data_IF_037400511236
#
_entry.id   IF_037400511236
#
_cell.length_a   1.000
_cell.length_b   1.000
_cell.length_c   1.000
_cell.angle_alpha   90.00
_cell.angle_beta   90.00
_cell.angle_gamma   90.00
#
_symmetry.space_group_name_H-M   'P 1'
#
loop_
_entity.id
_entity.type
_entity.pdbx_description
1 polymer ?
#
# COMPACT_ATOMS: atom_id res chain seq x y z
N UNK A 1 -9.54 -19.25 12.55
CA UNK A 1 -8.78 -19.80 13.69
C UNK A 1 -7.38 -18.97 13.52
N UNK A 2 -7.26 -18.13 14.66
CA UNK A 2 -6.46 -16.90 14.86
C UNK A 2 -4.95 -17.60 15.26
N UNK A 3 -4.27 -17.93 14.11
CA UNK A 3 -2.67 -18.07 14.15
C UNK A 3 -1.90 -17.09 15.14
N UNK A 4 -1.32 -16.82 16.22
CA UNK A 4 -0.78 -16.45 17.43
C UNK A 4 0.94 -16.91 16.80
N UNK A 5 1.23 -16.88 15.36
CA UNK A 5 2.83 -16.92 15.44
C UNK A 5 3.20 -16.34 16.23
N UNK A 6 3.87 -16.79 17.31
CA UNK A 6 5.27 -16.16 18.41
C UNK A 6 6.34 -16.28 17.62
N UNK A 7 7.09 -15.31 18.41
CA UNK A 7 8.06 -15.01 17.99
C UNK A 7 9.71 -16.42 18.02
N UNK A 8 8.74 -17.50 18.49
CA UNK A 8 9.87 -18.72 18.72
C UNK A 8 10.24 -19.59 17.21
N UNK A 9 9.39 -18.99 16.44
CA UNK A 9 9.73 -19.39 15.16
C UNK A 9 10.44 -18.98 14.21
N UNK A 10 11.42 -17.87 14.94
CA UNK A 10 12.16 -16.98 14.11
C UNK A 10 14.08 -18.11 13.48
N UNK A 11 14.01 -18.67 14.80
CA UNK A 11 15.64 -18.87 14.89
C UNK A 11 15.92 -20.03 14.27
N UNK A 12 14.99 -21.06 13.84
CA UNK A 12 15.08 -22.22 12.93
C UNK A 12 14.62 -22.34 11.97
N UNK A 13 14.73 -21.15 11.37
CA UNK A 13 13.72 -20.53 9.69
C UNK A 13 15.33 -20.88 8.73
N UNK A 14 15.85 -22.03 7.85
CA UNK A 14 16.63 -22.32 6.93
C UNK A 14 17.03 -21.08 6.15
N UNK A 15 17.87 -20.91 5.13
CA UNK A 15 18.22 -20.39 4.37
C UNK A 15 17.38 -20.41 3.11
N UNK A 16 17.39 -22.27 2.61
CA UNK A 16 16.41 -22.99 1.76
C UNK A 16 14.78 -22.49 2.42
N UNK A 17 14.45 -22.88 3.40
CA UNK A 17 13.10 -21.94 3.96
C UNK A 17 12.49 -20.36 3.54
N UNK A 18 13.68 -19.82 3.80
CA UNK A 18 13.87 -18.17 3.44
C UNK A 18 13.59 -17.77 1.91
N UNK A 19 14.03 -18.74 1.29
CA UNK A 19 13.86 -19.09 -0.16
C UNK A 19 12.42 -19.50 -0.78
N UNK A 20 12.43 -19.98 0.07
CA UNK A 20 10.96 -20.55 -1.09
C UNK A 20 9.93 -19.87 -0.31
N UNK A 21 9.63 -19.30 0.86
CA UNK A 21 8.85 -18.31 1.96
C UNK A 21 8.73 -16.92 0.70
N UNK A 22 9.87 -16.66 0.07
CA UNK A 22 10.02 -15.26 -0.29
C UNK A 22 9.57 -15.68 -1.76
N UNK A 23 9.60 -17.19 -2.43
CA UNK A 23 9.66 -16.99 -3.65
C UNK A 23 7.79 -17.52 -3.89
N UNK A 24 7.03 -17.90 -2.74
CA UNK A 24 5.88 -18.14 -2.59
C UNK A 24 5.23 -16.67 -2.49
N UNK A 25 5.63 -15.64 -1.93
CA UNK A 25 5.28 -13.74 -1.77
C UNK A 25 5.01 -13.62 -3.28
N UNK A 26 6.35 -13.71 -4.32
CA UNK A 26 6.47 -13.27 -5.74
C UNK A 26 5.36 -14.35 -6.17
N UNK A 27 5.78 -15.48 -6.49
CA UNK A 27 4.62 -15.96 -7.17
C UNK A 27 2.97 -15.40 -6.90
N UNK A 28 2.88 -15.75 -5.95
CA UNK A 28 1.32 -14.60 -5.37
C UNK A 28 1.51 -13.77 -6.04
N UNK A 29 2.60 -12.67 -6.49
CA UNK A 29 2.39 -11.28 -7.35
C UNK A 29 2.39 -11.88 -8.94
N UNK A 30 2.86 -13.39 -9.32
CA UNK A 30 2.91 -13.56 -10.40
C UNK A 30 4.01 -13.12 -10.92
N UNK A 31 5.28 -12.89 -10.84
CA UNK A 31 6.71 -13.04 -10.91
C UNK A 31 7.86 -13.64 -10.40
N UNK A 32 8.59 -13.88 -11.52
CA UNK A 32 10.12 -15.07 -10.98
C UNK A 32 11.43 -13.75 -10.11
N UNK A 33 12.25 -14.22 -9.24
CA UNK A 33 13.27 -13.12 -8.74
C UNK A 33 14.47 -13.10 -9.61
N UNK A 34 15.42 -12.44 -9.86
CA UNK A 34 16.50 -12.76 -10.45
C UNK A 34 17.53 -12.85 -8.94
N UNK A 35 18.67 -13.05 -9.01
CA UNK A 35 19.11 -13.13 -7.83
C UNK A 35 19.70 -12.29 -6.97
N UNK A 36 20.14 -11.11 -7.45
CA UNK A 36 20.13 -9.82 -6.80
C UNK A 36 19.13 -9.27 -6.25
N UNK A 37 18.00 -9.70 -6.98
CA UNK A 37 16.38 -8.69 -6.11
C UNK A 37 16.06 -9.82 -4.98
N UNK A 38 16.18 -11.33 -5.03
CA UNK A 38 16.06 -12.58 -4.14
C UNK A 38 16.73 -11.79 -2.65
N UNK A 39 18.23 -12.13 -3.05
CA UNK A 39 18.85 -11.80 -2.24
C UNK A 39 18.35 -10.73 -1.13
N UNK A 40 17.92 -9.63 -1.18
CA UNK A 40 17.56 -8.69 -0.76
C UNK A 40 16.09 -8.39 -0.51
N UNK A 41 15.41 -9.09 -0.71
CA UNK A 41 13.94 -9.31 -0.69
C UNK A 41 13.86 -10.79 0.61
N UNK A 42 14.89 -11.28 0.49
CA UNK A 42 14.92 -12.40 1.41
C UNK A 42 13.77 -12.39 2.82
N UNK A 43 13.10 -13.05 3.50
CA UNK A 43 12.51 -13.17 4.33
C UNK A 43 13.46 -13.59 5.98
N UNK A 44 12.94 -12.91 6.75
CA UNK A 44 14.20 -12.58 8.25
C UNK A 44 15.21 -12.17 8.18
N UNK A 45 15.14 -11.19 6.84
CA UNK A 45 16.73 -10.21 6.52
C UNK A 45 17.31 -10.61 5.09
N UNK A 46 17.58 -9.54 4.40
CA UNK A 46 18.52 -10.11 3.50
C UNK A 46 19.58 -11.09 3.82
N UNK A 47 20.62 -11.83 2.71
CA UNK A 47 21.53 -12.65 2.76
C UNK A 47 22.43 -12.39 1.54
N UNK A 48 23.59 -12.82 1.85
CA UNK A 48 24.69 -12.82 1.11
C UNK A 48 24.46 -13.41 -0.33
N UNK A 49 25.33 -12.67 -1.82
CA UNK A 49 23.98 -13.62 -2.65
C UNK A 49 24.76 -14.56 -3.26
N UNK A 50 26.03 -14.75 -2.97
CA UNK A 50 27.15 -16.03 -3.11
C UNK A 50 26.06 -17.14 -2.40
N UNK A 51 26.12 -16.93 -1.41
CA UNK A 51 25.52 -18.30 -0.24
C UNK A 51 23.68 -18.31 -0.91
N UNK A 52 23.00 -17.56 -1.18
CA UNK A 52 21.81 -17.66 -1.93
C UNK A 52 21.73 -18.53 -2.93
N UNK A 53 22.95 -18.24 -4.09
CA UNK A 53 23.17 -19.10 -5.32
C UNK A 53 23.84 -20.19 -4.98
N UNK A 54 24.92 -20.61 -4.11
CA UNK A 54 25.11 -21.84 -3.79
C UNK A 54 23.96 -22.84 -2.70
N UNK A 55 23.09 -22.17 -1.90
CA UNK A 55 22.02 -22.74 -2.03
C UNK A 55 20.53 -22.97 -2.93
N UNK A 56 20.03 -22.25 -3.57
CA UNK A 56 19.67 -22.49 -5.17
C UNK A 56 19.96 -23.77 -6.10
N UNK A 57 21.14 -24.13 -6.27
CA UNK A 57 22.08 -25.13 -6.73
C UNK A 57 21.25 -26.48 -6.16
N UNK A 58 20.70 -26.65 -5.06
CA UNK A 58 20.65 -27.72 -4.69
C UNK A 58 19.02 -28.15 -4.45
N UNK A 59 18.53 -27.10 -4.90
CA UNK A 59 16.79 -27.15 -4.28
C UNK A 59 16.04 -27.36 -5.40
N UNK A 60 15.69 -28.25 -5.57
CA UNK A 60 15.01 -29.15 -6.45
C UNK A 60 12.97 -29.09 -6.85
N UNK A 61 12.87 -28.13 -5.77
CA UNK A 61 11.59 -27.23 -5.75
C UNK A 61 11.39 -25.79 -6.32
N UNK A 62 12.74 -25.69 -6.72
CA UNK A 62 12.71 -23.91 -7.37
C UNK A 62 13.06 -24.23 -9.31
N UNK A 63 12.42 -23.61 -9.87
CA UNK A 63 12.92 -23.73 -11.46
C UNK A 63 13.38 -22.37 -11.80
N UNK A 64 14.78 -22.61 -12.36
CA UNK A 64 15.06 -21.34 -12.82
C UNK A 64 15.60 -20.97 -14.31
N UNK A 65 16.46 -19.95 -14.90
CA UNK A 65 16.68 -19.91 -16.32
C UNK A 65 16.91 -18.40 -16.28
N UNK A 66 18.58 -18.44 -16.82
CA UNK A 66 18.74 -17.23 -17.02
C UNK A 66 18.77 -16.21 -15.90
N UNK A 67 19.42 -16.61 -14.70
CA UNK A 67 19.41 -16.14 -13.64
C UNK A 67 18.28 -15.63 -12.85
N UNK A 68 17.01 -15.78 -13.19
CA UNK A 68 15.70 -15.96 -12.70
C UNK A 68 15.55 -17.09 -12.21
N UNK A 69 14.92 -16.95 -10.82
CA UNK A 69 14.01 -18.21 -9.91
C UNK A 69 12.71 -17.84 -10.10
N UNK A 70 11.88 -18.97 -9.64
CA UNK A 70 10.58 -19.32 -9.25
C UNK A 70 10.25 -20.58 -8.73
N UNK A 71 9.14 -20.59 -7.88
CA UNK A 71 8.55 -22.27 -7.70
C UNK A 71 8.35 -23.00 -8.98
N UNK A 72 8.55 -24.35 -8.46
CA UNK A 72 8.70 -25.43 -9.82
C UNK A 72 7.42 -25.60 -10.33
N UNK A 73 7.03 -25.78 -11.68
CA UNK A 73 5.55 -25.50 -11.80
C UNK A 73 5.00 -24.27 -11.83
N UNK A 74 5.53 -22.87 -12.15
CA UNK A 74 5.64 -21.84 -12.56
C UNK A 74 6.18 -21.14 -13.65
N UNK A 75 7.26 -21.98 -14.27
CA UNK A 75 8.41 -21.45 -15.30
C UNK A 75 8.14 -20.54 -15.92
N UNK A 76 6.62 -20.48 -16.73
CA UNK A 76 5.85 -19.28 -17.35
C UNK A 76 6.90 -17.86 -16.79
N UNK A 77 6.69 -18.06 -15.75
CA UNK A 77 7.22 -16.93 -14.42
C UNK A 77 8.46 -16.79 -15.65
N UNK A 78 9.12 -17.43 -15.18
CA UNK A 78 10.45 -17.01 -15.88
C UNK A 78 10.95 -16.56 -17.20
N UNK A 79 10.04 -17.02 -18.24
CA UNK A 79 10.54 -15.77 -19.52
C UNK A 79 9.71 -14.33 -19.20
N UNK A 80 7.87 -14.37 -19.04
CA UNK A 80 7.80 -13.21 -18.73
C UNK A 80 8.68 -11.98 -17.65
N UNK A 81 9.07 -12.41 -16.77
CA UNK A 81 10.40 -11.81 -16.20
C UNK A 81 11.53 -11.22 -16.64
N UNK A 82 11.75 -12.53 -17.56
CA UNK A 82 12.86 -12.04 -18.46
C UNK A 82 12.40 -11.12 -19.29
N UNK A 83 11.48 -10.71 -20.03
CA UNK A 83 11.32 -9.80 -20.90
C UNK A 83 10.90 -8.53 -20.51
N UNK A 84 9.86 -8.60 -19.45
CA UNK A 84 9.75 -7.64 -18.17
C UNK A 84 11.64 -7.02 -18.30
N UNK A 85 12.41 -7.47 -17.79
CA UNK A 85 13.65 -6.80 -17.17
C UNK A 85 14.66 -6.54 -18.05
N UNK A 86 14.50 -6.67 -19.46
CA UNK A 86 15.18 -6.83 -20.96
C UNK A 86 14.43 -5.21 -21.17
N UNK A 87 13.44 -5.31 -20.84
CA UNK A 87 12.88 -3.32 -21.11
C UNK A 87 12.87 -2.86 -19.91
N UNK A 88 13.95 -2.82 -19.27
CA UNK A 88 13.48 -2.30 -18.18
C UNK A 88 14.35 -0.53 -17.56
N UNK A 89 14.72 -0.70 -18.72
CA UNK A 89 15.79 0.39 -18.97
C UNK A 89 15.74 1.98 -18.78
N UNK A 90 15.76 2.44 -20.22
CA UNK A 90 15.10 3.56 -20.92
C UNK A 90 13.34 4.10 -20.48
N UNK A 91 13.02 3.05 -20.14
CA UNK A 91 11.45 2.94 -20.30
C UNK A 91 11.12 3.23 -18.83
N UNK A 92 12.03 2.43 -17.36
CA UNK A 92 11.93 2.56 -16.47
C UNK A 92 12.40 4.10 -15.93
N UNK A 93 13.42 4.78 -16.21
CA UNK A 93 13.85 6.12 -15.97
C UNK A 93 12.69 7.23 -16.67
N UNK A 94 12.16 6.38 -17.58
CA UNK A 94 11.04 7.66 -18.05
C UNK A 94 9.57 7.50 -17.60
N UNK A 95 9.46 6.71 -16.80
CA UNK A 95 7.98 6.42 -16.21
C UNK A 95 8.03 6.36 -14.61
N UNK A 96 9.38 6.53 -14.15
CA UNK A 96 10.16 7.29 -12.70
C UNK A 96 9.86 8.60 -13.09
N UNK A 97 9.95 9.27 -14.51
CA UNK A 97 9.90 11.07 -14.43
C UNK A 97 8.31 11.13 -14.65
N UNK A 98 7.57 10.11 -15.26
CA UNK A 98 6.30 10.41 -15.14
C UNK A 98 5.61 10.34 -13.82
N UNK A 99 6.12 9.49 -12.89
CA UNK A 99 5.29 9.35 -12.04
C UNK A 99 5.90 10.18 -10.69
N UNK A 100 7.35 11.17 -11.15
CA UNK A 100 7.44 12.11 -10.24
C UNK A 100 6.66 13.36 -10.17
N UNK A 101 6.58 13.74 -11.70
CA UNK A 101 5.53 14.56 -12.19
C UNK A 101 3.96 14.43 -11.47
N UNK A 102 3.39 13.22 -12.08
CA UNK A 102 1.99 13.29 -11.46
C UNK A 102 2.14 13.66 -9.71
N UNK A 103 2.80 12.71 -8.67
CA UNK A 103 3.01 12.95 -7.85
C UNK A 103 3.06 14.10 -7.15
N UNK A 104 4.05 15.20 -8.10
CA UNK A 104 4.14 16.47 -7.67
C UNK A 104 2.77 17.57 -7.83
N UNK A 105 2.52 16.90 -8.85
CA UNK A 105 0.57 18.00 -9.12
C UNK A 105 -0.28 17.45 -8.27
N UNK A 106 -0.31 15.68 -8.45
CA UNK A 106 -1.01 15.69 -7.15
C UNK A 106 -1.32 15.88 -5.89
N UNK A 107 0.20 15.83 -5.43
CA UNK A 107 0.73 16.29 -3.81
C UNK A 107 0.46 17.99 -3.63
N UNK A 108 0.47 18.77 -5.14
CA UNK A 108 0.21 20.32 -5.02
C UNK A 108 -1.69 21.00 -5.29
N UNK A 109 -2.00 19.67 -5.34
CA UNK A 109 -3.39 20.02 -5.55
C UNK A 109 -4.78 19.36 -4.47
N UNK A 110 -3.83 17.98 -3.75
CA UNK A 110 -4.73 17.43 -2.51
C UNK A 110 -4.22 17.74 -1.49
N UNK A 111 -4.39 18.55 -0.58
CA UNK A 111 -4.08 19.16 0.71
C UNK A 111 -3.54 17.39 1.57
N UNK A 112 -4.93 16.80 1.36
CA UNK A 112 -5.00 15.83 2.31
C UNK A 112 -3.46 14.74 2.11
N UNK A 113 -2.82 14.39 1.04
CA UNK A 113 -1.85 13.59 1.20
C UNK A 113 -0.60 13.56 2.11
N UNK A 114 -0.61 12.70 2.95
CA UNK A 114 0.61 12.60 3.81
C UNK A 114 2.21 11.62 3.00
N UNK A 115 1.38 10.46 2.44
CA UNK A 115 2.87 10.10 1.15
C UNK A 115 2.24 9.37 0.13
N UNK A 116 3.09 9.12 -0.68
CA UNK A 116 3.28 8.69 -1.62
C UNK A 116 3.90 7.65 -2.40
N UNK A 117 3.97 6.50 -2.60
CA UNK A 117 4.98 5.60 -3.20
C UNK A 117 4.43 4.41 -4.41
N UNK A 118 5.61 4.46 -5.14
CA UNK A 118 5.65 3.98 -6.32
C UNK A 118 5.45 2.57 -6.08
N UNK A 119 4.53 1.25 -6.54
CA UNK A 119 4.45 0.05 -6.02
C UNK A 119 4.05 -0.71 -7.84
N UNK A 120 3.63 -1.91 -7.79
CA UNK A 120 3.33 -3.04 -8.55
C UNK A 120 5.01 -3.10 -9.76
N UNK A 121 4.73 -2.81 -11.06
CA UNK A 121 5.62 -3.91 -11.43
C UNK A 121 6.66 -2.96 -11.41
N UNK A 122 7.01 -2.05 -11.78
CA UNK A 122 7.92 -0.64 -11.83
C UNK A 122 8.81 -0.51 -10.33
N UNK A 123 8.42 -1.80 -9.45
CA UNK A 123 9.12 -2.17 -8.13
C UNK A 123 9.09 -3.44 -8.21
N UNK A 124 8.93 -4.30 -8.80
CA UNK A 124 8.94 -5.88 -8.36
C UNK A 124 9.68 -6.56 -9.32
N UNK A 125 10.97 -5.57 -9.96
CA UNK A 125 12.00 -6.28 -11.21
C UNK A 125 11.70 -6.60 -12.49
N UNK A 126 10.54 -5.77 -12.92
CA UNK A 126 10.98 -5.34 -14.56
C UNK A 126 9.16 -4.70 -14.45
N UNK A 127 10.02 -3.74 -15.59
CA UNK A 127 8.64 -3.00 -16.35
C UNK A 127 8.15 -2.57 -17.94
N UNK A 128 7.39 -3.12 -18.65
CA UNK A 128 7.31 -2.69 -20.27
C UNK A 128 6.71 -1.71 -20.36
N UNK A 129 6.24 -1.41 -21.86
CA UNK A 129 5.59 0.31 -22.06
C UNK A 129 3.96 -0.38 -22.17
N UNK A 130 3.62 -1.54 -21.94
CA UNK A 130 2.05 -2.19 -21.52
C UNK A 130 1.64 -2.05 -20.38
N UNK A 131 2.88 -2.23 -19.22
CA UNK A 131 2.56 -1.63 -17.58
C UNK A 131 1.91 -0.23 -17.59
N UNK A 132 1.09 -0.37 -16.37
CA UNK A 132 0.85 1.39 -15.73
C UNK A 132 1.52 1.48 -14.70
N UNK A 133 1.98 2.59 -13.68
CA UNK A 133 2.10 3.12 -12.43
C UNK A 133 1.17 3.17 -11.53
N UNK A 134 1.73 2.06 -10.86
CA UNK A 134 0.86 1.56 -9.21
C UNK A 134 1.52 2.64 -8.52
N UNK A 135 0.32 2.96 -7.42
CA UNK A 135 0.71 3.96 -6.51
C UNK A 135 -0.04 3.59 -5.16
N UNK A 136 0.64 3.21 -4.43
CA UNK A 136 0.45 3.49 -3.06
C UNK A 136 0.22 4.75 -2.27
N UNK A 137 -0.94 5.13 -1.69
CA UNK A 137 -1.41 6.84 -1.25
C UNK A 137 -1.72 6.40 0.52
N UNK A 138 -0.90 7.46 1.23
CA UNK A 138 -1.28 7.51 2.53
C UNK A 138 -2.14 8.70 2.34
N UNK A 139 -3.16 9.27 3.26
CA UNK A 139 -4.02 10.38 3.67
C UNK A 139 -4.27 10.49 4.96
N UNK A 140 -4.73 11.80 5.08
CA UNK A 140 -5.46 11.94 6.12
C UNK A 140 -6.88 11.70 7.03
N UNK A 141 -7.33 10.80 8.09
CA UNK A 141 -8.37 10.55 8.49
C UNK A 141 -9.50 10.82 7.74
N UNK A 142 -10.60 10.22 7.01
CA UNK A 142 -11.39 10.66 6.55
C UNK A 142 -11.80 11.22 5.34
N UNK A 143 -10.34 11.70 4.94
CA UNK A 143 -9.76 12.02 3.52
C UNK A 143 -9.67 10.99 2.50
N UNK A 144 -9.63 9.49 2.41
CA UNK A 144 -9.88 8.64 1.50
C UNK A 144 -10.82 9.07 0.24
N UNK A 145 -12.14 9.45 -0.03
CA UNK A 145 -12.78 9.34 -0.94
C UNK A 145 -12.67 10.68 -1.84
N UNK A 146 -11.94 11.79 -1.07
CA UNK A 146 -11.84 13.02 -2.38
C UNK A 146 -10.19 12.92 -2.45
N UNK A 147 -9.27 12.02 -1.83
CA UNK A 147 -8.01 11.57 -2.46
C UNK A 147 -8.23 11.05 -3.43
N UNK A 148 -8.99 9.72 -3.49
CA UNK A 148 -9.14 8.94 -4.68
C UNK A 148 -9.75 9.60 -5.87
N UNK A 149 -10.86 10.11 -5.84
CA UNK A 149 -11.72 11.01 -6.64
C UNK A 149 -10.74 12.21 -7.58
N UNK A 150 -9.87 12.78 -6.72
CA UNK A 150 -8.57 13.62 -7.26
C UNK A 150 -8.15 13.03 -7.96
N UNK A 151 -7.48 12.09 -7.57
CA UNK A 151 -6.25 11.31 -8.42
C UNK A 151 -6.82 9.95 -9.48
N UNK A 152 -7.93 10.37 -9.45
CA UNK A 152 -8.50 9.61 -10.85
C UNK A 152 -8.55 10.65 -11.88
N UNK A 153 -9.61 11.61 -11.86
CA UNK A 153 -9.58 12.59 -12.44
C UNK A 153 -8.11 13.17 -12.89
N UNK A 154 -7.41 13.06 -12.06
CA UNK A 154 -5.97 13.34 -12.39
C UNK A 154 -4.91 12.42 -13.23
N UNK A 155 -5.20 10.78 -13.22
CA UNK A 155 -5.11 9.65 -13.80
C UNK A 155 -5.69 9.54 -15.44
N UNK A 156 -6.80 10.84 -15.49
CA UNK A 156 -7.53 10.86 -16.55
C UNK A 156 -6.57 11.30 -17.44
N UNK A 157 -6.32 12.62 -16.92
CA UNK A 157 -5.43 13.78 -17.58
C UNK A 157 -4.01 13.58 -18.21
N UNK A 158 -3.48 12.32 -17.36
CA UNK A 158 -2.03 11.57 -17.93
C UNK A 158 -2.71 10.59 -18.92
N UNK A 159 -3.96 9.67 -18.95
CA UNK A 159 -4.29 8.74 -20.01
C UNK A 159 -4.55 9.58 -21.40
N UNK A 160 -5.18 10.90 -21.35
CA UNK A 160 -5.54 11.92 -22.12
C UNK A 160 -3.88 12.06 -23.01
N UNK A 161 -2.83 12.89 -22.49
CA UNK A 161 -1.93 13.07 -22.39
C UNK A 161 -1.08 12.21 -23.15
N UNK A 162 -1.03 10.82 -22.98
CA UNK A 162 -0.56 9.63 -23.22
C UNK A 162 -1.54 8.56 -24.29
N UNK A 163 -2.83 9.27 -24.98
CA UNK A 163 -3.69 8.67 -25.34
C UNK A 163 -3.19 7.99 -27.03
N UNK A 164 -1.83 8.26 -27.74
CA UNK A 164 -1.50 7.55 -28.48
C UNK A 164 -0.37 6.27 -28.32
N UNK A 165 -0.23 6.01 -27.06
CA UNK A 165 0.37 4.89 -26.63
C UNK A 165 0.28 3.53 -26.85
N UNK A 166 0.95 2.13 -27.06
CA UNK A 166 0.78 1.09 -27.32
C UNK A 166 -0.62 0.10 -26.42
N UNK A 167 -0.83 1.48 -25.38
CA UNK A 167 -1.44 0.67 -24.14
C UNK A 167 -2.81 0.77 -25.06
N UNK A 168 -2.94 1.43 -25.82
CA UNK A 168 -4.76 1.61 -26.07
C UNK A 168 -4.66 0.22 -26.50
N UNK A 169 -4.10 -0.56 -27.29
CA UNK A 169 -4.01 -2.04 -27.99
C UNK A 169 -4.61 -3.29 -27.04
N UNK A 170 -4.49 -2.75 -25.93
CA UNK A 170 -4.61 -4.05 -24.97
C UNK A 170 -6.08 -3.18 -23.63
N UNK A 171 -5.89 -2.12 -23.87
CA UNK A 171 -7.30 -1.79 -22.93
C UNK A 171 -7.75 -1.50 -23.38
N UNK A 172 -9.56 -2.11 -22.84
CA UNK A 172 -10.66 -2.14 -23.15
C UNK A 172 -11.33 -0.65 -23.79
N UNK A 173 -10.50 0.65 -23.61
CA UNK A 173 -10.78 2.13 -23.84
C UNK A 173 -9.62 2.56 -24.59
N UNK A 174 -9.77 1.81 -25.83
CA UNK A 174 -8.91 2.37 -26.90
C UNK A 174 -7.97 4.10 -26.84
N UNK A 175 -9.15 4.49 -26.65
CA UNK A 175 -8.73 5.94 -26.99
C UNK A 175 -8.57 6.70 -25.44
N UNK A 176 -8.56 5.92 -24.50
CA UNK A 176 -7.74 6.51 -23.00
C UNK A 176 -7.05 5.13 -22.23
N UNK A 177 -5.98 5.03 -22.66
CA UNK A 177 -5.37 4.13 -22.24
C UNK A 177 -5.11 4.26 -20.60
N UNK A 178 -5.24 3.25 -19.81
CA UNK A 178 -4.86 3.66 -18.37
C UNK A 178 -3.09 2.94 -18.35
N UNK A 179 -2.45 4.72 -17.83
CA UNK A 179 -1.31 4.66 -17.47
C UNK A 179 -0.93 4.79 -16.15
N UNK A 180 -1.91 4.95 -15.38
CA UNK A 180 -1.55 5.34 -14.00
C UNK A 180 -3.20 4.41 -13.32
N UNK A 181 -2.46 4.39 -11.55
CA UNK A 181 -3.27 3.06 -11.30
C UNK A 181 -3.15 3.90 -9.70
N UNK A 182 -4.41 3.95 -9.03
CA UNK A 182 -4.18 3.88 -7.82
C UNK A 182 -4.32 2.51 -6.82
N UNK A 183 -3.48 1.57 -6.86
CA UNK A 183 -3.27 0.86 -5.99
C UNK A 183 -3.95 0.34 -4.62
N UNK A 184 -3.83 1.03 -4.11
CA UNK A 184 -4.40 1.39 -2.62
C UNK A 184 -4.23 2.85 -1.89
N UNK A 185 -5.09 2.99 -1.06
CA UNK A 185 -5.03 4.01 -0.44
C UNK A 185 -5.64 3.89 0.93
N UNK A 186 -4.34 4.26 1.85
CA UNK A 186 -4.60 4.12 3.54
C UNK A 186 -4.91 5.12 4.04
N UNK A 187 -5.80 5.62 4.99
CA UNK A 187 -6.33 6.61 5.80
C UNK A 187 -4.75 6.34 7.11
N UNK A 188 -4.48 7.15 7.38
CA UNK A 188 -3.57 7.51 8.97
C UNK A 188 -4.01 6.43 10.18
N UNK A 189 -5.33 6.23 10.20
CA UNK A 189 -5.75 5.37 11.17
C UNK A 189 -6.36 3.79 10.54
N UNK A 190 -5.85 3.68 9.51
CA UNK A 190 -5.54 2.15 8.31
C UNK A 190 -4.21 1.80 8.93
N UNK A 191 -3.26 2.81 8.54
CA UNK A 191 -1.75 2.63 8.80
C UNK A 191 -0.74 3.10 9.81
N UNK A 192 -1.37 3.37 11.21
CA UNK A 192 -0.86 3.51 12.16
C UNK A 192 -1.16 2.94 13.74
N UNK A 193 -1.02 1.70 13.81
CA UNK A 193 -0.24 0.85 12.69
C UNK A 193 -1.33 0.26 11.77
N UNK A 194 -1.03 -0.55 10.94
CA UNK A 194 -1.62 -1.64 10.21
C UNK A 194 -3.06 -2.48 10.43
N UNK A 195 -4.38 -2.33 10.35
CA UNK A 195 -5.40 -3.60 10.97
C UNK A 195 -4.55 -4.92 10.42
N UNK A 196 -4.31 -4.78 9.59
CA UNK A 196 -3.50 -6.25 8.61
C UNK A 196 -2.01 -6.15 8.41
N UNK A 197 -1.65 -6.93 9.62
CA UNK A 197 -0.14 -7.08 9.86
C UNK A 197 0.17 -9.19 9.75
N UNK A 198 0.42 -9.06 8.16
CA UNK A 198 0.85 -10.91 7.75
C UNK A 198 2.30 -10.10 6.69
N UNK A 199 3.18 -11.55 6.41
CA UNK A 199 4.39 -11.66 5.36
C UNK A 199 3.46 -10.82 4.47
N UNK A 200 2.53 -10.68 3.72
CA UNK A 200 2.26 -10.40 2.05
C UNK A 200 2.59 -9.13 2.63
N UNK A 201 1.35 -7.98 3.41
CA UNK A 201 1.54 -7.04 3.92
C UNK A 201 2.77 -6.25 4.09
N UNK A 202 3.81 -7.08 4.47
CA UNK A 202 5.34 -6.74 4.85
C UNK A 202 6.00 -6.79 3.73
N UNK A 203 6.03 -7.82 2.50
CA UNK A 203 6.07 -7.82 1.57
C UNK A 203 6.03 -6.81 0.44
N UNK A 204 4.99 -5.98 0.26
CA UNK A 204 4.27 -5.21 -0.19
C UNK A 204 4.61 -3.80 -0.08
N UNK A 205 4.87 -3.70 1.54
CA UNK A 205 5.60 -2.43 2.39
C UNK A 205 7.28 -2.74 2.10
N UNK A 206 8.12 -3.45 2.34
CA UNK A 206 9.17 -3.80 1.42
C UNK A 206 9.75 -2.94 0.16
N UNK A 207 8.84 -3.23 -1.02
CA UNK A 207 9.01 -3.77 -2.45
C UNK A 207 8.50 -1.98 -3.07
N UNK A 208 7.53 -1.24 -2.87
CA UNK A 208 6.73 0.25 -2.90
C UNK A 208 8.48 0.87 -2.41
N UNK A 209 8.58 2.15 -3.49
CA UNK A 209 9.15 2.82 -3.76
C UNK A 209 8.69 4.18 -3.04
N UNK A 210 8.76 4.70 -1.94
CA UNK A 210 8.26 6.24 -1.85
C UNK A 210 8.93 7.20 -2.27
N UNK A 211 8.54 8.46 -2.51
CA UNK A 211 8.66 9.36 -3.12
C UNK A 211 8.07 10.84 -2.75
N UNK A 212 7.42 10.69 -2.66
CA UNK A 212 6.75 12.03 -1.78
C UNK A 212 6.28 11.46 -0.17
N UNK A 213 6.67 12.87 0.80
CA UNK A 213 6.05 12.01 2.47
C UNK A 213 6.96 11.51 3.03
N UNK A 214 8.07 11.24 3.41
CA UNK A 214 9.30 10.26 3.56
C UNK A 214 9.24 10.46 5.11
N UNK A 215 8.78 11.55 5.88
CA UNK A 215 8.40 11.40 6.89
C UNK A 215 7.31 10.52 7.58
N UNK A 216 6.35 10.51 6.66
CA UNK A 216 5.07 10.28 6.85
C UNK A 216 5.34 8.71 6.80
N UNK A 217 6.00 8.12 5.79
CA UNK A 217 6.62 6.87 5.50
C UNK A 217 7.61 6.42 6.83
N UNK A 218 8.63 7.27 7.06
CA UNK A 218 9.46 6.37 8.32
C UNK A 218 8.36 6.95 9.36
N UNK A 219 7.40 7.58 9.87
CA UNK A 219 6.45 7.47 11.05
C UNK A 219 5.62 5.94 10.88
N UNK A 220 5.07 5.56 9.59
CA UNK A 220 4.54 4.31 9.60
C UNK A 220 5.38 3.16 9.72
N UNK A 221 6.37 3.03 9.21
CA UNK A 221 7.48 1.96 9.38
C UNK A 221 8.01 1.71 11.23
N UNK A 222 7.96 3.19 12.21
CA UNK A 222 7.80 3.40 13.46
C UNK A 222 6.62 2.80 14.08
N UNK A 223 5.61 3.23 13.56
CA UNK A 223 4.48 2.35 14.48
C UNK A 223 3.75 0.88 14.50
N UNK A 224 4.98 0.43 12.68
CA UNK A 224 4.86 -1.03 12.32
C UNK A 224 6.11 -1.77 12.86
N UNK A 225 6.26 -1.82 13.94
CA UNK A 225 7.49 -2.74 15.05
C UNK A 225 7.34 -4.43 14.30
N UNK A 226 6.59 -4.85 13.78
CA UNK A 226 5.72 -6.34 13.66
C UNK A 226 6.51 -6.20 12.24
N UNK A 227 6.57 -5.10 11.60
CA UNK A 227 7.53 -5.45 9.90
C UNK A 227 8.85 -6.29 10.54
N UNK A 228 9.47 -5.78 11.43
CA UNK A 228 11.11 -6.24 11.64
C UNK A 228 10.64 -7.85 11.71
N UNK A 229 9.44 -8.33 12.35
CA UNK A 229 9.37 -9.79 12.50
C UNK A 229 9.35 -10.84 10.97
N UNK A 230 9.23 -10.06 9.79
CA UNK A 230 9.19 -10.69 8.59
C UNK A 230 10.12 -9.93 7.66
N UNK A 231 10.63 -8.97 7.57
CA UNK A 231 11.58 -8.21 6.76
C UNK A 231 12.41 -7.16 7.31
N UNK A 232 13.17 -7.28 8.79
CA UNK A 232 14.41 -5.96 8.69
C UNK A 232 14.93 -5.18 8.47
N UNK A 233 15.09 -5.57 7.42
CA UNK A 233 15.54 -4.45 6.60
C UNK A 233 15.01 -3.68 5.63
N UNK A 234 13.67 -3.48 5.81
CA UNK A 234 12.72 -2.27 5.26
C UNK A 234 13.22 -1.21 6.58
N UNK A 235 13.87 -0.89 7.24
CA UNK A 235 14.18 0.10 8.17
C UNK A 235 14.98 0.66 7.95
N UNK A 236 16.19 0.21 6.83
CA UNK A 236 17.77 0.62 6.56
C UNK A 236 17.92 0.93 5.13
N UNK A 237 16.65 1.19 4.20
CA UNK A 237 16.97 1.83 2.89
C UNK A 237 16.58 3.13 2.72
N UNK A 238 17.47 3.40 1.94
CA UNK A 238 17.64 5.19 1.64
C UNK A 238 16.52 5.64 1.11
N UNK A 239 15.67 6.65 1.40
CA UNK A 239 14.62 6.87 0.48
C UNK A 239 14.78 8.51 0.19
N UNK A 240 14.51 8.86 -1.19
CA UNK A 240 14.97 10.41 -1.48
C UNK A 240 13.48 11.56 -1.59
N UNK A 241 13.77 12.25 -1.03
CA UNK A 241 12.68 12.75 -0.75
C UNK A 241 12.62 14.59 -1.77
N UNK A 242 11.18 14.77 -2.18
CA UNK A 242 11.13 15.54 -3.31
C UNK A 242 10.04 17.16 -2.03
N UNK A 243 10.79 18.01 -2.57
CA UNK A 243 9.84 19.17 -1.69
C UNK A 243 8.99 19.67 -2.41
N UNK A 244 7.67 19.97 -2.29
CA UNK A 244 6.29 20.50 -2.94
C UNK A 244 5.71 21.28 -2.77
N UNK A 245 5.58 22.63 -3.19
CA UNK A 245 4.27 23.67 -2.61
C UNK A 245 3.35 23.66 -3.35
N UNK A 246 2.11 23.90 -2.44
CA UNK A 246 0.89 23.07 -2.00
C UNK A 246 0.13 24.87 -3.34
N UNK A 247 -0.80 24.32 -4.14
CA UNK A 247 -1.51 25.46 -4.92
C UNK A 247 -2.76 25.95 -3.99
N UNK A 248 -2.92 26.87 -4.54
CA UNK A 248 -4.08 28.16 -4.34
C UNK A 248 -5.44 27.31 -4.55
N UNK A 249 -5.48 25.77 -4.81
CA UNK A 249 -6.73 24.77 -4.78
C UNK A 249 -6.71 24.10 -4.03
N UNK A 250 -5.32 23.82 -3.43
CA UNK A 250 -5.29 22.65 -2.24
C UNK A 250 -5.30 23.54 -1.21
N UNK A 251 -4.97 24.97 -0.91
CA UNK A 251 -5.45 25.87 0.13
C UNK A 251 -6.82 25.75 0.64
N UNK A 252 -7.33 25.93 -0.81
CA UNK A 252 -9.45 26.11 -0.91
C UNK A 252 -9.98 24.81 -0.63
N UNK A 253 -9.23 23.47 -1.02
CA UNK A 253 -9.90 22.68 -0.52
C UNK A 253 -9.43 22.31 0.83
N UNK A 254 -8.45 22.38 1.47
CA UNK A 254 -8.27 22.22 2.75
C UNK A 254 -9.42 22.98 3.73
N UNK A 255 -9.26 24.26 3.44
CA UNK A 255 -10.09 24.91 4.28
C UNK A 255 -11.78 24.55 4.08
N UNK A 256 -12.21 24.01 2.67
CA UNK A 256 -13.72 23.53 2.45
C UNK A 256 -14.11 22.76 3.18
N UNK A 257 -12.66 21.67 3.39
CA UNK A 257 -12.94 20.40 4.15
C UNK A 257 -12.74 20.45 5.51
N UNK A 258 -12.16 21.24 6.53
CA UNK A 258 -11.75 21.39 7.83
C UNK A 258 -13.19 22.36 7.98
N UNK A 259 -13.92 23.21 7.10
CA UNK A 259 -14.94 23.66 7.93
C UNK A 259 -16.33 22.84 7.58
N UNK A 260 -16.17 22.03 6.40
CA UNK A 260 -17.19 21.24 6.77
C UNK A 260 -17.23 19.75 7.44
N UNK A 261 -15.65 19.49 8.03
CA UNK A 261 -15.97 18.59 9.01
C UNK A 261 -15.88 19.24 10.28
N UNK A 262 -15.50 20.55 10.49
CA UNK A 262 -15.90 21.56 12.02
C UNK A 262 -17.81 21.99 12.07
N UNK A 263 -18.08 22.45 11.03
CA UNK A 263 -19.26 22.45 11.14
C UNK A 263 -20.59 21.15 11.58
N UNK A 264 -20.18 19.82 10.85
CA UNK A 264 -20.77 18.89 10.84
C UNK A 264 -20.14 17.70 12.28
N UNK A 265 -19.03 18.48 12.88
CA UNK A 265 -19.27 18.02 14.56
C UNK A 265 -19.75 18.84 15.40
N UNK A 266 -19.71 20.17 15.26
CA UNK A 266 -20.80 21.35 15.43
C UNK A 266 -22.47 21.31 15.94
N UNK A 267 -22.66 20.76 14.62
CA UNK A 267 -24.19 20.15 14.44
C UNK A 267 -24.12 18.66 15.47
N UNK A 268 -23.57 17.60 15.31
CA UNK A 268 -23.77 16.69 16.22
C UNK A 268 -23.48 16.98 18.14
N UNK A 269 -22.55 17.70 17.86
CA UNK A 269 -22.41 18.28 19.70
C UNK A 269 -23.66 19.25 20.24
N UNK A 270 -24.16 20.37 19.18
CA UNK A 270 -25.69 20.86 19.88
C UNK A 270 -27.00 19.94 20.14
N UNK A 271 -27.10 19.13 18.67
CA UNK A 271 -27.47 17.61 18.79
C UNK A 271 -27.93 17.00 20.01
N UNK A 272 -26.45 16.58 20.36
CA UNK A 272 -26.33 15.63 21.93
C UNK A 272 -26.47 16.65 22.80
N UNK A 273 -26.00 18.09 23.08
CA UNK A 273 -26.85 18.62 24.67
C UNK A 273 -28.05 18.60 24.65
N UNK A 274 -28.72 19.12 23.14
CA UNK A 274 -30.04 19.75 23.71
C UNK A 274 -31.28 18.11 23.84
N UNK A 275 -30.86 17.03 23.14
CA UNK A 275 -31.24 15.77 23.74
C UNK A 275 -31.25 15.10 25.12
N UNK A 276 -29.98 15.47 25.52
CA UNK A 276 -29.30 15.45 26.96
C UNK A 276 -30.40 16.06 28.05
N UNK A 277 -30.09 17.66 28.15
CA UNK A 277 -31.20 18.65 28.29
C UNK A 277 -32.64 18.43 28.52
N UNK A 278 -33.12 18.05 27.14
CA UNK A 278 -34.37 17.71 27.02
C UNK A 278 -35.14 16.85 27.62
N UNK A 279 -34.31 15.81 27.75
CA UNK A 279 -34.62 14.32 28.41
C UNK A 279 -34.56 14.51 29.81
N UNK A 280 -33.96 15.32 30.30
CA UNK A 280 -33.69 15.40 31.82
C UNK A 280 -35.08 16.18 32.40
N UNK A 281 -35.67 17.04 31.51
CA UNK A 281 -36.64 17.88 32.42
C UNK A 281 -38.33 17.66 31.89
N UNK A 282 -38.20 16.10 31.07
CA UNK A 282 -39.48 15.72 30.70
C UNK A 282 -39.84 14.58 30.69
N UNK A 283 -38.73 13.70 31.65
CA UNK A 283 -39.49 12.30 32.46
C UNK A 283 -39.64 12.36 33.75
N UNK A 284 -40.86 11.74 34.65
CA UNK A 284 -40.42 11.35 35.53
C UNK A 284 -41.01 12.42 36.50
N UNK A 285 -42.15 13.22 36.22
CA UNK A 285 -43.27 13.63 37.28
C UNK A 285 -44.42 12.48 37.15
N UNK A 286 -45.29 11.96 38.32
CA UNK A 286 -46.11 11.07 38.50
C UNK A 286 -45.82 9.98 38.46
N UNK A 287 -45.53 8.97 39.34
CA UNK A 287 -47.41 8.73 40.46
C UNK A 287 -48.53 7.63 39.53
N UNK A 288 -49.23 6.94 39.98
CA UNK A 288 -48.66 5.78 40.96
C UNK A 288 -49.05 4.23 40.13
N UNK A 289 -48.99 3.65 40.83
CA UNK A 289 -49.34 2.77 42.08
C UNK A 289 -48.37 1.61 42.57
N UNK A 290 -49.58 0.87 43.47
CA UNK A 290 -48.83 -0.50 44.05
C UNK A 290 -49.79 -1.44 44.11
N UNK A 291 -50.16 -2.96 44.96
CA UNK A 291 -49.27 -3.77 44.67
C UNK A 291 -49.30 -5.35 44.59
N UNK A 292 -48.76 -5.90 44.97
CA UNK A 292 -49.08 -7.70 45.12
C UNK A 292 -48.51 -8.63 43.74
N UNK A 293 -48.61 -10.14 43.78
CA UNK A 293 -47.77 -10.25 44.75
C UNK A 293 -47.40 -12.16 43.93
N UNK A 294 -46.47 -12.83 44.79
CA UNK A 294 -45.86 -14.33 44.19
C UNK A 294 -45.31 -14.69 43.01
N UNK A 295 -44.42 -15.55 42.76
CA UNK A 295 -43.79 -16.81 43.15
C UNK A 295 -43.37 -17.82 42.32
N UNK A 296 -41.92 -18.35 42.49
CA UNK A 296 -42.03 -19.53 41.99
C UNK A 296 -41.59 -20.07 41.01
N UNK A 297 -40.45 -20.57 40.26
CA UNK A 297 -40.29 -21.47 39.77
C UNK A 297 -40.10 -21.28 37.82
N UNK A 298 -39.13 -21.55 37.03
CA UNK A 298 -37.79 -22.84 37.61
C UNK A 298 -36.59 -22.45 36.73
#
# INVERSE_FOLDING_TARGET
>A
MSGKTTAESLEECSLADRILLTLRLADRRGYGMSLAHLSKMLIYGEAEEEKVRIMLSSMHSVSHQDGIYCLKGRERLLSETRRRLLCNGVIGERYEAEAMLFSMEYTSLCPFIKCIAIAGSMTSGGFSEDDDIDFNIFTERGCKYPVYLLGILLSMKYSVKHRKKSLARKSRTPFLPKLICINVIWEESEALPFVRQDAYMAYELLRQKPIFGIDFCRKTLAKNMWLKTYFPQIYYRDSCETNVRKTLTARILHLIYTNYVVSKLEERMCKGTSTFLGGLYSSHAGITSKPSLCEVGD
#
